data_IF_484683336900
#
_entry.id   IF_484683336900
#
_cell.length_a   1.000
_cell.length_b   1.000
_cell.length_c   1.000
_cell.angle_alpha   90.00
_cell.angle_beta   90.00
_cell.angle_gamma   90.00
#
_symmetry.space_group_name_H-M   'P 1'
#
loop_
_entity.id
_entity.type
_entity.pdbx_description
1 polymer ?
#
# COMPACT_ATOMS: atom_id res chain seq x y z
N UNK A 1 -48.07 -9.96 23.07
CA UNK A 1 -47.45 -10.30 21.78
C UNK A 1 -46.09 -10.73 21.72
N UNK A 2 -45.54 -11.13 20.50
CA UNK A 2 -44.18 -11.42 20.17
C UNK A 2 -43.52 -10.89 19.26
N UNK A 3 -42.28 -10.46 19.23
CA UNK A 3 -41.50 -9.74 17.79
C UNK A 3 -40.43 -10.34 17.80
N UNK A 4 -39.66 -10.10 16.61
CA UNK A 4 -38.34 -10.11 16.42
C UNK A 4 -38.04 -8.21 15.76
N UNK A 5 -37.29 -7.70 16.41
CA UNK A 5 -36.71 -6.63 16.12
C UNK A 5 -35.63 -6.90 15.47
N UNK A 6 -35.62 -6.08 14.36
CA UNK A 6 -34.50 -6.14 13.32
C UNK A 6 -34.10 -5.11 12.85
N UNK A 7 -32.60 -5.37 11.93
CA UNK A 7 -32.16 -4.47 11.38
C UNK A 7 -31.86 -4.19 9.76
N UNK A 8 -32.31 -3.56 9.38
CA UNK A 8 -32.63 -3.76 7.87
C UNK A 8 -30.96 -3.35 7.24
N UNK A 9 -30.39 -2.59 8.11
CA UNK A 9 -29.22 -1.92 7.26
C UNK A 9 -27.91 -3.57 7.58
N UNK A 10 -28.40 -4.53 8.56
CA UNK A 10 -27.72 -5.61 8.40
C UNK A 10 -28.10 -6.94 8.19
N UNK A 11 -28.56 -6.00 7.05
CA UNK A 11 -29.36 -7.52 5.93
C UNK A 11 -30.57 -8.19 6.46
N UNK A 12 -31.34 -7.40 7.53
CA UNK A 12 -32.32 -8.15 8.35
C UNK A 12 -32.13 -8.75 9.62
N UNK A 13 -30.99 -8.90 10.21
CA UNK A 13 -30.71 -9.59 11.15
C UNK A 13 -31.41 -8.86 12.36
N UNK A 14 -32.03 -10.07 13.08
CA UNK A 14 -33.01 -9.89 14.44
C UNK A 14 -31.79 -9.06 15.74
N UNK A 15 -31.97 -8.16 16.09
CA UNK A 15 -31.04 -7.42 16.82
C UNK A 15 -31.64 -7.63 18.62
N UNK A 16 -33.17 -7.78 18.22
CA UNK A 16 -33.84 -8.23 19.65
C UNK A 16 -35.01 -9.14 19.67
N UNK A 17 -35.70 -9.62 20.72
CA UNK A 17 -36.96 -10.51 20.75
C UNK A 17 -37.23 -10.04 22.06
N UNK A 18 -38.83 -9.25 21.51
CA UNK A 18 -39.32 -9.13 22.78
C UNK A 18 -40.77 -9.79 23.25
N UNK A 19 -40.84 -9.83 24.27
CA UNK A 19 -42.51 -10.60 24.86
C UNK A 19 -43.13 -9.46 25.06
N UNK A 20 -44.26 -8.35 24.57
CA UNK A 20 -44.75 -7.63 25.26
C UNK A 20 -46.15 -7.89 26.30
N UNK A 21 -46.30 -9.36 26.25
CA UNK A 21 -47.09 -10.26 27.16
C UNK A 21 -46.30 -10.23 28.72
N UNK A 22 -45.05 -10.80 28.99
CA UNK A 22 -44.27 -10.79 29.72
C UNK A 22 -43.20 -9.22 30.15
N UNK A 23 -43.12 -8.43 29.32
CA UNK A 23 -42.73 -7.15 30.23
C UNK A 23 -43.15 -5.88 29.04
N UNK A 24 -43.16 -4.78 29.86
CA UNK A 24 -44.11 -3.47 29.41
C UNK A 24 -42.61 -2.65 28.10
N UNK A 25 -42.56 -3.22 27.33
CA UNK A 25 -41.78 -2.59 26.10
C UNK A 25 -42.14 -1.29 25.26
N UNK A 26 -41.53 -0.22 25.33
CA UNK A 26 -41.36 0.47 24.07
C UNK A 26 -40.80 -0.23 22.83
N UNK A 27 -42.08 -0.21 22.07
CA UNK A 27 -41.57 -0.74 20.43
C UNK A 27 -40.81 0.74 19.68
N UNK A 28 -39.92 -0.52 18.78
CA UNK A 28 -39.44 0.48 17.80
C UNK A 28 -40.33 0.87 16.80
N UNK A 29 -39.99 1.76 15.41
CA UNK A 29 -40.50 1.65 14.34
C UNK A 29 -41.81 -0.05 13.68
N UNK A 30 -42.90 0.12 13.47
CA UNK A 30 -43.49 -1.41 13.32
C UNK A 30 -42.84 -1.77 12.01
N UNK A 31 -42.14 -1.16 11.26
CA UNK A 31 -41.46 -1.47 10.03
C UNK A 31 -40.13 -2.00 10.04
N UNK A 32 -39.25 -1.98 11.60
CA UNK A 32 -38.35 -2.45 11.52
C UNK A 32 -38.54 -3.94 13.22
N UNK A 33 -40.57 -4.14 12.84
CA UNK A 33 -40.80 -5.28 13.43
C UNK A 33 -41.36 -6.59 12.96
N UNK A 34 -40.93 -7.70 13.25
CA UNK A 34 -41.90 -8.68 12.56
C UNK A 34 -42.56 -9.58 13.61
N UNK A 35 -44.20 -9.48 14.04
CA UNK A 35 -44.41 -10.66 14.47
C UNK A 35 -44.17 -11.99 14.40
N UNK A 36 -44.05 -12.15 15.51
CA UNK A 36 -43.52 -13.60 15.77
C UNK A 36 -45.09 -14.75 16.18
N UNK A 37 -44.96 -15.87 15.21
CA UNK A 37 -45.55 -16.53 15.46
C UNK A 37 -45.07 -17.26 16.92
N UNK A 38 -45.64 -18.47 17.41
CA UNK A 38 -44.83 -19.61 18.25
C UNK A 38 -43.84 -20.17 17.76
N UNK A 39 -43.74 -20.54 16.54
CA UNK A 39 -43.05 -21.26 15.53
C UNK A 39 -41.65 -20.46 15.42
N UNK A 40 -42.04 -19.09 14.84
CA UNK A 40 -40.67 -18.54 14.94
C UNK A 40 -40.45 -18.00 16.06
N UNK A 41 -41.26 -17.86 17.46
CA UNK A 41 -40.24 -17.42 18.54
C UNK A 41 -39.23 -18.60 19.28
N UNK A 42 -39.84 -19.72 18.96
CA UNK A 42 -39.09 -20.50 19.23
C UNK A 42 -37.69 -20.68 18.34
N UNK A 43 -37.71 -20.14 17.44
CA UNK A 43 -36.02 -20.12 16.86
C UNK A 43 -35.43 -19.43 17.60
N UNK A 44 -35.92 -18.51 18.35
CA UNK A 44 -34.12 -17.79 19.31
C UNK A 44 -33.58 -18.37 19.54
N UNK A 45 -33.49 -19.75 20.17
CA UNK A 45 -32.67 -20.27 20.99
C UNK A 45 -31.86 -21.07 19.94
N UNK A 46 -31.87 -20.77 18.37
CA UNK A 46 -31.08 -21.47 17.32
C UNK A 46 -29.83 -20.83 16.63
N UNK A 47 -29.85 -19.56 17.50
CA UNK A 47 -28.34 -18.34 17.25
C UNK A 47 -29.00 -17.34 16.74
N UNK A 48 -28.11 -16.63 15.99
CA UNK A 48 -28.25 -15.82 15.13
C UNK A 48 -29.52 -15.69 14.21
N UNK A 49 -30.61 -14.73 14.26
CA UNK A 49 -31.66 -15.32 13.36
C UNK A 49 -31.98 -14.12 12.50
N UNK A 50 -32.36 -13.49 11.05
CA UNK A 50 -32.63 -12.59 10.54
C UNK A 50 -34.32 -12.92 10.17
N UNK A 51 -34.77 -11.39 9.71
CA UNK A 51 -35.81 -11.68 8.85
C UNK A 51 -36.04 -11.39 7.47
N UNK A 52 -36.21 -12.19 6.58
CA UNK A 52 -36.67 -12.17 5.24
C UNK A 52 -37.49 -12.42 4.55
N UNK A 53 -37.92 -11.33 3.32
CA UNK A 53 -39.21 -12.06 2.80
C UNK A 53 -40.31 -12.35 3.61
N UNK A 54 -40.39 -11.61 5.04
CA UNK A 54 -41.33 -11.86 5.91
C UNK A 54 -41.64 -12.95 7.04
N UNK A 55 -40.34 -13.83 6.83
CA UNK A 55 -40.31 -14.98 7.63
C UNK A 55 -38.85 -14.73 8.37
N UNK A 56 -38.32 -15.33 9.44
CA UNK A 56 -37.39 -16.10 10.18
C UNK A 56 -36.78 -16.85 9.71
N UNK A 57 -35.34 -16.82 9.66
CA UNK A 57 -34.25 -18.10 8.96
C UNK A 57 -32.47 -17.42 10.07
N UNK A 58 -31.84 -18.59 9.72
CA UNK A 58 -30.95 -18.28 10.26
C UNK A 58 -30.03 -16.96 9.33
N UNK A 59 -29.45 -16.26 10.85
CA UNK A 59 -29.11 -14.97 9.89
C UNK A 59 -27.60 -15.56 9.12
N UNK A 60 -27.70 -14.91 7.81
CA UNK A 60 -26.49 -14.87 6.70
C UNK A 60 -26.12 -13.55 6.43
N UNK A 61 -24.97 -13.02 7.25
CA UNK A 61 -24.20 -11.83 6.85
C UNK A 61 -24.37 -11.49 5.69
N UNK A 62 -24.52 -10.36 5.06
CA UNK A 62 -24.42 -9.64 3.55
C UNK A 62 -22.89 -10.15 3.19
N UNK A 63 -23.10 -10.78 2.47
CA UNK A 63 -21.53 -10.96 1.29
C UNK A 63 -21.41 -9.25 0.89
N UNK A 64 -20.09 -8.40 0.77
CA UNK A 64 -19.77 -7.56 -0.09
C UNK A 64 -19.91 -7.47 -1.35
N UNK A 65 -20.41 -6.58 -2.10
CA UNK A 65 -21.03 -6.74 -3.67
C UNK A 65 -19.64 -6.95 -3.93
N UNK A 66 -19.48 -7.73 -5.69
CA UNK A 66 -18.39 -7.26 -6.07
C UNK A 66 -17.71 -6.20 -6.56
N UNK A 67 -18.34 -5.09 -6.89
CA UNK A 67 -18.04 -3.98 -6.79
C UNK A 67 -16.67 -3.37 -5.59
N UNK A 68 -17.56 -3.71 -4.50
CA UNK A 68 -16.39 -3.77 -3.05
C UNK A 68 -15.31 -4.35 -2.63
N UNK A 69 -15.76 -5.63 -3.24
CA UNK A 69 -14.41 -6.55 -3.50
C UNK A 69 -12.87 -5.91 -4.32
N UNK A 70 -13.78 -5.64 -5.54
CA UNK A 70 -12.47 -5.44 -5.88
C UNK A 70 -11.48 -4.12 -5.83
N UNK A 71 -12.92 -2.97 -5.29
CA UNK A 71 -12.26 -1.67 -4.65
C UNK A 71 -11.09 -2.27 -3.46
N UNK A 72 -11.75 -2.95 -2.98
CA UNK A 72 -10.55 -3.42 -1.49
C UNK A 72 -9.13 -3.98 -2.32
N UNK A 73 -9.63 -4.63 -3.20
CA UNK A 73 -8.43 -4.97 -3.97
C UNK A 73 -7.28 -4.44 -4.51
N UNK A 74 -8.06 -3.76 -5.30
CA UNK A 74 -7.07 -2.37 -5.99
C UNK A 74 -6.41 -1.62 -4.99
N UNK A 75 -6.61 -1.15 -4.03
CA UNK A 75 -6.44 -0.47 -2.42
C UNK A 75 -5.21 -1.02 -2.10
N UNK A 76 -5.71 -2.44 -1.10
CA UNK A 76 -4.37 -3.25 -0.96
C UNK A 76 -2.95 -3.01 -1.97
N UNK A 77 -3.50 -3.47 -3.60
CA UNK A 77 -2.71 -3.40 -4.58
C UNK A 77 -1.62 -2.46 -4.63
N UNK A 78 -2.71 -1.31 -4.68
CA UNK A 78 -1.79 0.23 -4.79
C UNK A 78 -0.64 0.62 -3.37
N UNK A 79 -1.26 0.02 -2.08
CA UNK A 79 -0.60 -0.28 -0.92
C UNK A 79 1.10 -1.22 -1.19
N UNK A 80 1.01 -2.01 -1.58
CA UNK A 80 2.29 -2.92 -1.99
C UNK A 80 3.14 -2.68 -3.22
N UNK A 81 2.41 -1.61 -4.09
CA UNK A 81 3.03 -1.25 -4.75
C UNK A 81 3.86 -0.29 -4.43
N UNK A 82 3.50 0.82 -3.94
CA UNK A 82 3.85 1.54 -2.99
C UNK A 82 5.29 1.53 -2.08
N UNK A 83 4.92 0.67 -0.79
CA UNK A 83 5.59 0.21 -0.24
C UNK A 83 7.03 -0.47 -1.21
N UNK A 84 6.74 -1.32 -1.75
CA UNK A 84 8.03 -1.90 -2.76
C UNK A 84 8.99 -0.82 -3.51
N UNK A 85 7.67 0.16 -4.00
CA UNK A 85 8.80 0.66 -4.59
C UNK A 85 9.60 1.75 -3.62
N UNK A 86 9.19 2.17 -2.50
CA UNK A 86 10.04 2.91 -1.63
C UNK A 86 11.08 1.66 -1.03
N UNK A 87 10.65 0.97 -0.69
CA UNK A 87 11.99 -0.24 -0.25
C UNK A 87 12.88 -0.37 -1.12
N UNK A 88 12.63 -0.75 -2.17
CA UNK A 88 13.57 -0.64 -3.34
C UNK A 88 14.40 0.69 -3.49
N UNK A 89 13.77 1.80 -3.68
CA UNK A 89 14.73 3.31 -3.40
C UNK A 89 15.61 3.17 -1.70
N UNK A 90 15.22 3.00 -0.29
CA UNK A 90 15.87 2.60 0.44
C UNK A 90 17.32 1.98 0.29
N UNK A 91 16.65 0.51 -0.63
CA UNK A 91 17.55 -0.20 -0.85
C UNK A 91 19.11 0.03 -1.85
N UNK A 92 18.55 0.89 -2.36
CA UNK A 92 19.40 1.20 -3.62
C UNK A 92 20.38 2.43 -3.54
N UNK A 93 19.69 3.25 -2.26
CA UNK A 93 20.62 4.40 -1.80
C UNK A 93 21.20 3.78 -0.51
N UNK A 94 20.92 2.85 -0.10
CA UNK A 94 21.90 2.22 0.82
C UNK A 94 21.67 2.99 2.27
N UNK A 95 20.26 3.60 2.71
CA UNK A 95 19.77 4.50 3.88
C UNK A 95 18.48 4.19 4.01
N UNK A 96 18.31 4.42 5.17
CA UNK A 96 16.82 4.40 5.75
C UNK A 96 16.06 5.90 5.33
N UNK A 97 16.86 7.04 5.53
CA UNK A 97 16.73 8.42 5.47
C UNK A 97 16.47 8.70 4.14
N UNK A 98 14.64 9.50 4.12
CA UNK A 98 14.29 9.66 3.02
C UNK A 98 14.88 11.06 2.40
N UNK A 99 15.51 12.14 3.24
CA UNK A 99 15.86 13.57 3.39
C UNK A 99 17.40 12.79 2.54
N UNK A 100 18.46 11.81 3.18
CA UNK A 100 19.42 11.50 2.62
C UNK A 100 19.13 11.19 0.50
N UNK A 101 17.67 10.46 0.74
CA UNK A 101 18.06 9.85 -0.21
C UNK A 101 17.20 11.14 -1.92
N UNK A 102 16.81 12.40 -1.08
CA UNK A 102 16.17 13.37 -1.95
C UNK A 102 17.50 13.99 -1.91
N UNK A 103 18.38 14.06 -1.23
CA UNK A 103 19.47 14.79 -1.38
C UNK A 103 20.43 14.26 -2.68
N UNK A 104 20.03 13.46 -2.97
CA UNK A 104 20.77 12.51 -4.45
C UNK A 104 20.74 13.21 -5.34
N UNK A 105 19.91 14.12 -5.76
CA UNK A 105 19.99 14.92 -7.35
C UNK A 105 20.71 16.43 -6.91
N UNK A 106 21.00 16.69 -5.44
CA UNK A 106 21.48 17.66 -5.29
C UNK A 106 23.10 17.63 -5.45
N UNK A 107 23.44 16.39 -4.63
CA UNK A 107 24.75 16.00 -4.42
C UNK A 107 25.44 15.84 -6.60
N UNK A 108 24.52 15.34 -7.32
CA UNK A 108 24.95 15.04 -8.89
C UNK A 108 24.77 16.15 -9.13
N UNK A 109 24.34 17.30 -8.81
CA UNK A 109 24.35 18.50 -9.41
C UNK A 109 25.82 19.48 -9.49
N UNK A 110 26.47 19.45 -7.99
CA UNK A 110 27.61 19.62 -7.08
C UNK A 110 28.84 18.81 -7.49
N UNK A 111 28.53 17.74 -7.74
CA UNK A 111 29.64 16.76 -8.03
C UNK A 111 29.93 17.03 -9.78
N UNK A 112 28.97 17.66 -10.69
CA UNK A 112 28.60 17.70 -11.80
C UNK A 112 29.85 19.45 -12.39
N UNK A 113 29.13 20.13 -10.67
CA UNK A 113 29.58 21.35 -11.34
C UNK A 113 31.27 21.42 -10.58
N UNK A 114 31.40 20.69 -9.96
CA UNK A 114 33.14 20.41 -9.09
C UNK A 114 33.87 20.12 -10.61
N UNK A 115 33.33 19.12 -11.43
CA UNK A 115 34.43 18.70 -12.33
C UNK A 115 34.28 19.70 -13.60
N UNK A 116 33.32 20.44 -14.01
CA UNK A 116 32.88 21.65 -14.45
C UNK A 116 33.78 22.59 -14.05
N UNK A 117 34.55 22.59 -13.46
CA UNK A 117 35.13 24.19 -13.06
C UNK A 117 34.17 25.02 -12.29
N UNK A 118 32.69 24.82 -12.41
CA UNK A 118 31.64 25.71 -11.80
C UNK A 118 31.27 26.10 -11.05
N UNK A 119 31.66 25.40 -9.47
CA UNK A 119 31.03 25.11 -8.36
C UNK A 119 31.40 26.29 -7.47
N UNK A 120 30.29 26.80 -6.93
CA UNK A 120 30.59 27.47 -5.79
C UNK A 120 30.85 27.13 -4.60
N UNK A 121 31.62 28.13 -4.02
CA UNK A 121 32.54 27.87 -2.46
C UNK A 121 31.39 27.54 -1.37
N UNK A 122 30.27 27.40 -1.69
CA UNK A 122 29.38 26.82 -0.83
C UNK A 122 29.33 25.19 -1.27
N UNK A 123 28.73 25.36 -2.57
CA UNK A 123 29.16 23.96 -3.38
C UNK A 123 29.85 23.07 -2.93
N UNK A 124 31.24 23.32 -2.60
CA UNK A 124 32.51 22.89 -2.22
C UNK A 124 32.93 22.88 -0.76
N UNK A 125 31.96 23.71 0.13
CA UNK A 125 32.22 23.39 1.53
C UNK A 125 31.48 22.39 1.91
N UNK A 126 30.03 22.28 1.19
CA UNK A 126 29.47 21.06 1.53
C UNK A 126 29.67 19.95 1.06
N UNK A 127 30.79 19.68 0.52
CA UNK A 127 31.63 18.69 0.19
C UNK A 127 32.55 18.24 0.93
N UNK A 128 33.18 19.24 1.54
CA UNK A 128 34.48 19.61 2.68
C UNK A 128 34.25 19.03 3.83
N UNK A 129 32.75 19.43 4.41
CA UNK A 129 32.23 18.87 5.67
C UNK A 129 31.91 17.67 5.30
N UNK A 130 31.35 16.65 4.97
CA UNK A 130 31.10 15.98 4.49
C UNK A 130 32.54 14.72 4.59
N UNK A 131 33.52 14.76 3.37
CA UNK A 131 34.43 14.27 3.67
C UNK A 131 35.53 14.59 5.21
N UNK A 132 35.66 15.67 5.67
CA UNK A 132 35.97 15.49 7.32
C UNK A 132 35.36 14.99 7.54
N UNK A 133 33.96 14.64 8.18
CA UNK A 133 33.46 14.05 8.98
C UNK A 133 33.10 12.88 8.88
N UNK A 134 33.59 12.19 7.78
CA UNK A 134 33.53 10.40 7.23
C UNK A 134 35.23 10.00 7.32
N UNK A 135 36.24 10.96 7.52
CA UNK A 135 37.69 10.96 7.84
C UNK A 135 37.84 9.85 7.36
N UNK A 136 37.52 9.54 6.33
CA UNK A 136 38.19 8.47 5.46
C UNK A 136 39.36 8.49 5.19
N UNK A 137 40.91 7.70 5.44
CA UNK A 137 42.55 8.24 5.09
C UNK A 137 42.36 8.61 3.79
N UNK A 138 43.00 9.43 2.91
CA UNK A 138 43.28 9.33 1.55
C UNK A 138 42.26 9.95 0.69
N UNK A 139 41.06 9.87 1.06
CA UNK A 139 39.79 10.82 0.39
C UNK A 139 40.32 11.92 -0.06
N UNK A 140 40.40 12.35 -1.15
CA UNK A 140 40.80 13.28 -1.59
C UNK A 140 38.90 14.14 -2.20
N UNK A 141 38.50 15.39 -1.99
CA UNK A 141 37.93 16.02 -2.81
C UNK A 141 37.52 15.32 -4.43
N UNK A 142 38.46 15.17 -4.95
CA UNK A 142 38.02 14.52 -6.19
C UNK A 142 37.86 12.73 -6.34
N UNK A 143 38.64 12.50 -5.67
CA UNK A 143 38.09 11.04 -5.39
C UNK A 143 36.62 10.95 -4.79
N UNK A 144 36.54 11.94 -3.94
CA UNK A 144 34.82 11.90 -3.19
C UNK A 144 33.97 12.42 -4.34
N UNK A 145 33.91 13.12 -5.22
CA UNK A 145 33.63 13.65 -6.75
C UNK A 145 33.03 12.70 -7.15
N UNK A 146 33.75 11.45 -7.45
CA UNK A 146 33.60 10.44 -8.20
C UNK A 146 32.65 9.29 -7.98
N UNK A 147 33.14 9.22 -7.11
CA UNK A 147 32.14 8.24 -5.99
C UNK A 147 30.86 9.06 -5.76
N UNK A 148 31.13 9.86 -5.44
CA UNK A 148 29.09 11.00 -5.34
C UNK A 148 28.71 10.64 -7.11
N UNK A 149 29.45 11.03 -8.42
CA UNK A 149 29.06 10.41 -9.60
C UNK A 149 28.39 9.38 -9.95
N UNK A 150 29.25 8.83 -9.49
CA UNK A 150 28.73 7.08 -9.70
C UNK A 150 28.04 6.58 -9.29
N UNK A 151 27.50 7.07 -8.09
CA UNK A 151 26.30 7.10 -6.55
C UNK A 151 25.23 7.18 -7.18
N UNK A 152 25.16 8.57 -7.34
CA UNK A 152 24.52 9.45 -7.85
C UNK A 152 23.40 8.96 -9.36
N UNK A 153 24.53 8.86 -10.06
CA UNK A 153 24.17 8.37 -11.81
C UNK A 153 23.44 7.09 -11.39
N UNK A 154 23.94 6.06 -10.62
CA UNK A 154 23.52 5.13 -10.73
C UNK A 154 22.04 4.74 -10.53
N UNK A 155 22.12 5.72 -8.43
CA UNK A 155 20.54 6.16 -8.09
C UNK A 155 19.62 6.62 -9.26
N UNK A 156 20.02 7.75 -9.35
CA UNK A 156 18.95 8.32 -11.16
C UNK A 156 18.45 7.23 -11.50
N UNK A 157 19.27 6.61 -11.91
CA UNK A 157 18.93 5.49 -13.29
C UNK A 157 18.06 4.22 -12.78
N UNK A 158 18.17 3.90 -11.37
CA UNK A 158 17.23 3.06 -10.76
C UNK A 158 15.95 3.41 -10.56
N UNK A 159 16.14 4.51 -10.09
CA UNK A 159 15.18 5.43 -9.41
C UNK A 159 13.83 5.87 -10.47
N UNK A 160 14.43 6.30 -11.67
CA UNK A 160 13.44 6.40 -12.66
C UNK A 160 12.80 5.21 -13.10
N UNK A 161 13.77 3.91 -13.32
CA UNK A 161 12.99 2.52 -13.71
C UNK A 161 12.32 1.87 -12.48
N UNK A 162 12.27 1.77 -11.02
CA UNK A 162 11.42 1.82 -10.14
C UNK A 162 10.02 2.87 -9.97
N UNK A 163 9.86 4.10 -10.84
CA UNK A 163 9.13 4.91 -10.39
C UNK A 163 8.38 5.03 -11.93
N UNK A 164 9.19 4.76 -12.98
CA UNK A 164 8.02 3.78 -14.40
C UNK A 164 7.61 2.71 -13.92
N UNK A 165 7.91 1.54 -13.57
CA UNK A 165 7.63 0.47 -13.22
C UNK A 165 6.26 0.96 -11.84
N UNK A 166 6.53 1.76 -11.66
CA UNK A 166 5.04 2.01 -10.24
C UNK A 166 4.23 2.41 -10.91
N UNK A 167 4.77 3.59 -11.52
CA UNK A 167 3.05 4.04 -12.46
C UNK A 167 2.29 3.08 -12.93
N UNK A 168 3.17 2.68 -13.48
CA UNK A 168 2.77 1.78 -14.89
C UNK A 168 2.20 0.33 -14.27
N UNK A 169 2.38 0.26 -13.25
CA UNK A 169 1.57 -0.94 -11.71
C UNK A 169 -0.10 -0.40 -11.52
N UNK A 170 -0.08 0.77 -11.16
CA UNK A 170 -0.93 1.44 -10.93
C UNK A 170 -2.04 2.02 -11.53
N UNK A 171 -1.53 2.56 -13.11
CA UNK A 171 -2.52 1.97 -14.34
C UNK A 171 -2.88 1.08 -14.34
N UNK A 172 -2.23 0.09 -14.84
CA UNK A 172 -2.97 -1.51 -14.77
C UNK A 172 -3.82 -2.55 -13.55
N UNK A 173 -3.60 -1.48 -12.66
CA UNK A 173 -4.57 -1.79 -11.19
C UNK A 173 -5.81 -1.11 -11.62
N UNK A 174 -5.46 0.06 -12.24
CA UNK A 174 -6.68 1.09 -12.38
C UNK A 174 -7.84 0.64 -13.12
N UNK A 175 -6.79 -0.07 -14.03
CA UNK A 175 -7.59 -0.63 -15.51
C UNK A 175 -9.04 -1.99 -15.39
N UNK A 176 -7.37 -2.82 -14.58
CA UNK A 176 -8.34 -4.04 -13.92
C UNK A 176 -10.04 -4.28 -13.71
N UNK A 177 -10.60 -5.52 -14.36
CA UNK A 177 -12.36 -5.58 -13.68
C UNK A 177 -12.30 -6.58 -12.76
N UNK A 178 -11.32 -7.28 -12.57
CA UNK A 178 -11.23 -8.56 -11.37
C UNK A 178 -10.50 -8.14 -10.48
N UNK A 179 -10.57 -9.06 -9.26
CA UNK A 179 -9.24 -9.37 -8.42
C UNK A 179 -8.34 -10.11 -9.21
N UNK A 180 -8.53 -11.28 -9.71
CA UNK A 180 -7.47 -12.09 -10.57
C UNK A 180 -6.38 -11.51 -11.09
N UNK A 181 -7.36 -10.41 -12.37
CA UNK A 181 -6.49 -9.24 -12.91
C UNK A 181 -5.62 -8.45 -12.72
N UNK A 182 -6.05 -8.32 -11.18
CA UNK A 182 -5.00 -7.05 -10.31
C UNK A 182 -3.87 -8.03 -9.67
N UNK A 183 -3.97 -9.02 -9.63
CA UNK A 183 -3.36 -10.12 -8.80
C UNK A 183 -2.26 -10.48 -10.19
N UNK A 184 -2.71 -10.88 -10.95
CA UNK A 184 -1.53 -10.86 -12.88
C UNK A 184 -0.88 -9.43 -12.51
N UNK A 185 -1.07 -8.47 -12.40
CA UNK A 185 -0.82 -7.27 -12.19
C UNK A 185 0.47 -7.06 -11.35
N UNK A 186 0.33 -7.54 -10.29
CA UNK A 186 1.23 -7.35 -9.07
C UNK A 186 2.09 -8.27 -9.56
N UNK A 187 2.19 -9.67 -9.92
CA UNK A 187 2.90 -10.66 -10.30
C UNK A 187 4.08 -10.83 -11.38
N UNK A 188 3.65 -9.89 -12.47
CA UNK A 188 4.26 -9.12 -13.78
C UNK A 188 5.06 -8.45 -13.12
N UNK A 189 4.35 -7.66 -12.58
CA UNK A 189 5.36 -6.47 -12.16
C UNK A 189 6.37 -6.24 -11.35
N UNK A 190 5.95 -7.55 -10.03
CA UNK A 190 7.42 -8.18 -8.85
C UNK A 190 8.34 -8.80 -10.32
N UNK A 191 7.92 -9.41 -11.26
CA UNK A 191 9.12 -10.20 -12.11
C UNK A 191 9.97 -9.31 -12.58
N UNK A 192 9.16 -7.97 -13.45
CA UNK A 192 9.95 -6.93 -14.51
C UNK A 192 10.68 -6.51 -13.23
N UNK A 193 10.25 -5.85 -12.26
CA UNK A 193 10.93 -5.12 -10.82
C UNK A 193 13.12 -5.70 -10.42
N UNK A 194 12.47 -7.08 -10.04
CA UNK A 194 13.02 -8.38 -9.93
C UNK A 194 14.48 -7.93 -11.26
N UNK A 195 14.01 -8.40 -12.37
CA UNK A 195 14.92 -8.19 -13.63
C UNK A 195 15.34 -7.04 -13.66
N UNK A 196 14.87 -5.77 -13.73
CA UNK A 196 15.52 -4.86 -14.08
C UNK A 196 16.66 -4.57 -12.33
N UNK A 197 16.03 -4.57 -11.33
CA UNK A 197 17.17 -4.87 -10.50
C UNK A 197 17.97 -5.75 -10.14
N UNK A 198 18.21 -7.07 -11.37
CA UNK A 198 19.28 -7.52 -11.41
C UNK A 198 20.34 -7.06 -12.55
N UNK A 199 19.69 -6.22 -13.50
CA UNK A 199 20.24 -5.32 -14.46
C UNK A 199 21.23 -4.55 -13.96
N UNK A 200 20.37 -3.65 -13.37
CA UNK A 200 21.22 -2.64 -12.64
C UNK A 200 22.17 -3.14 -11.59
N UNK A 201 21.89 -4.03 -11.15
CA UNK A 201 23.36 -4.86 -9.97
C UNK A 201 24.76 -5.74 -10.95
N UNK A 202 23.95 -5.81 -12.18
CA UNK A 202 25.49 -6.18 -12.96
C UNK A 202 26.05 -4.52 -13.38
N UNK A 203 25.12 -3.93 -13.68
CA UNK A 203 26.59 -2.70 -13.95
C UNK A 203 26.84 -1.38 -13.34
N UNK A 204 26.46 -2.01 -11.65
CA UNK A 204 27.36 -1.31 -11.20
C UNK A 204 28.78 -1.95 -10.20
N UNK A 205 28.78 -3.07 -10.26
CA UNK A 205 29.92 -4.36 -10.81
C UNK A 205 30.30 -5.69 -11.92
N UNK A 206 31.04 -4.92 -13.08
CA UNK A 206 30.93 -5.14 -14.47
C UNK A 206 31.85 -6.46 -13.98
N UNK A 207 31.71 -7.91 -14.34
CA UNK A 207 32.71 -8.86 -14.71
C UNK A 207 34.04 -8.55 -14.70
N UNK A 208 35.04 -8.64 -14.32
CA UNK A 208 36.28 -9.02 -14.56
C UNK A 208 36.96 -7.34 -13.88
N UNK A 209 36.75 -6.45 -13.10
CA UNK A 209 37.11 -5.82 -12.47
C UNK A 209 37.22 -5.57 -10.87
N UNK A 210 38.57 -6.11 -10.60
CA UNK A 210 39.03 -6.33 -9.00
C UNK A 210 40.01 -5.45 -8.55
#
# INVERSE_FOLDING_TARGET
MKYAYFDPNLGGKVIQWMDTDAANYVLPDATLLHECSEADWKLREGGDMMVKGGKIAPYVAPQPSPEVVLARVKAGANARITAYAEAKRKEIAGTQDDGEIAGWNNKLRIAQAIVAGNATDADKAAFEGEIAARAIPGETMDIFVQKVLKSAMFYAKAAGIIDGLKRKAQDDVAAAKTPEAVEAVITTMRKKAETAHAELAKALNPPGVV
#
